data_IF_736071941935
#
_entry.id   IF_736071941935
#
_cell.length_a   1.000
_cell.length_b   1.000
_cell.length_c   1.000
_cell.angle_alpha   90.00
_cell.angle_beta   90.00
_cell.angle_gamma   90.00
#
_symmetry.space_group_name_H-M   'P 1'
#
loop_
_entity.id
_entity.type
_entity.pdbx_description
1 polymer ?
#
# COMPACT_ATOMS: atom_id res chain seq x y z
N UNK A 1 -55.84 31.14 5.68
CA UNK A 1 -55.88 30.77 6.41
C UNK A 1 -54.24 30.97 6.71
N UNK A 2 -53.88 31.12 8.02
CA UNK A 2 -52.70 31.32 8.38
C UNK A 2 -52.43 29.63 8.63
N UNK A 3 -51.27 28.72 7.73
CA UNK A 3 -50.81 27.56 8.10
C UNK A 3 -50.16 27.59 10.00
N UNK A 4 -50.65 26.67 10.62
CA UNK A 4 -50.22 26.97 11.87
C UNK A 4 -48.66 26.10 11.92
N UNK A 5 -47.93 26.79 11.70
CA UNK A 5 -46.82 25.85 11.99
C UNK A 5 -46.20 24.88 13.31
N UNK A 6 -45.95 23.71 12.90
CA UNK A 6 -45.47 22.56 13.51
C UNK A 6 -44.56 22.24 14.65
N UNK A 7 -44.75 22.48 16.12
CA UNK A 7 -43.86 22.51 17.09
C UNK A 7 -42.90 20.92 16.83
N UNK A 8 -41.70 21.28 16.95
CA UNK A 8 -41.23 19.84 16.90
C UNK A 8 -40.30 20.27 18.30
N UNK A 9 -40.18 20.86 19.06
CA UNK A 9 -39.62 20.82 20.92
C UNK A 9 -39.66 19.25 21.26
N UNK A 10 -38.78 19.20 21.92
CA UNK A 10 -38.55 17.76 22.08
C UNK A 10 -38.88 16.25 21.27
N UNK A 11 -38.98 16.44 19.69
CA UNK A 11 -38.81 15.63 18.73
C UNK A 11 -37.61 15.38 18.64
N UNK A 12 -36.94 13.81 18.05
CA UNK A 12 -35.66 13.33 18.16
C UNK A 12 -35.73 12.52 16.26
N UNK A 13 -34.83 13.44 15.89
CA UNK A 13 -34.15 13.62 14.59
C UNK A 13 -32.81 12.95 14.40
N UNK A 14 -32.86 11.59 14.24
CA UNK A 14 -31.60 10.70 14.42
C UNK A 14 -30.93 10.77 15.60
N UNK A 15 -29.89 11.33 15.46
CA UNK A 15 -28.87 11.62 17.03
C UNK A 15 -29.30 13.05 17.46
N UNK A 16 -30.37 14.20 16.98
CA UNK A 16 -31.07 15.30 16.99
C UNK A 16 -32.14 15.51 17.77
N UNK A 17 -32.08 15.71 19.27
CA UNK A 17 -33.21 16.01 19.64
C UNK A 17 -33.35 17.76 19.92
N UNK A 18 -34.69 18.01 19.76
CA UNK A 18 -35.11 19.33 19.04
C UNK A 18 -35.04 20.28 20.28
N UNK A 19 -34.59 21.48 21.10
CA UNK A 19 -34.39 22.22 22.41
C UNK A 19 -35.71 23.30 22.58
N UNK A 20 -35.93 24.12 21.24
CA UNK A 20 -36.55 25.28 21.54
C UNK A 20 -36.74 25.46 19.51
N UNK A 21 -37.62 26.33 19.08
CA UNK A 21 -37.37 27.46 18.07
C UNK A 21 -36.31 28.42 18.21
N UNK A 22 -35.81 28.76 16.61
CA UNK A 22 -34.89 29.42 16.52
C UNK A 22 -35.24 30.24 15.58
N UNK A 23 -34.62 31.62 15.66
CA UNK A 23 -35.38 32.31 14.65
C UNK A 23 -35.54 32.29 12.83
N UNK A 24 -36.45 32.73 12.17
CA UNK A 24 -36.24 31.93 10.98
C UNK A 24 -35.23 32.39 9.92
N UNK A 25 -34.93 31.14 9.32
CA UNK A 25 -34.16 31.56 8.22
C UNK A 25 -34.60 32.46 7.19
N UNK A 26 -34.13 33.35 6.41
CA UNK A 26 -34.85 34.27 5.72
C UNK A 26 -34.00 33.90 4.16
N UNK A 27 -34.36 33.79 3.58
CA UNK A 27 -33.90 33.74 2.04
C UNK A 27 -33.03 35.31 1.61
N UNK A 28 -32.38 35.45 0.56
CA UNK A 28 -32.08 36.87 -0.33
C UNK A 28 -33.49 36.94 -1.04
N UNK A 29 -34.61 36.11 -1.29
CA UNK A 29 -35.85 35.90 -2.06
C UNK A 29 -36.95 36.08 -0.81
N UNK A 30 -36.60 36.73 0.22
CA UNK A 30 -37.64 36.87 1.25
C UNK A 30 -38.57 35.91 2.03
N UNK A 31 -37.92 34.38 1.26
CA UNK A 31 -38.64 33.28 1.52
C UNK A 31 -38.23 33.06 3.29
N UNK A 32 -39.05 32.22 4.16
CA UNK A 32 -38.84 31.82 5.56
C UNK A 32 -38.98 31.07 5.73
N UNK A 33 -37.68 29.99 6.45
CA UNK A 33 -37.76 28.80 7.31
C UNK A 33 -37.40 28.54 8.52
N UNK A 34 -38.48 27.94 9.32
CA UNK A 34 -38.94 27.89 10.40
C UNK A 34 -37.43 26.93 10.96
N UNK A 35 -36.56 27.48 11.49
CA UNK A 35 -35.18 27.19 12.33
C UNK A 35 -35.65 26.59 13.57
N UNK A 36 -34.35 25.56 14.18
CA UNK A 36 -34.45 24.89 15.79
C UNK A 36 -33.57 24.88 15.99
N UNK A 37 -33.47 24.58 17.07
CA UNK A 37 -31.84 24.75 18.32
C UNK A 37 -32.31 23.49 18.77
N UNK A 38 -31.07 22.56 18.42
CA UNK A 38 -31.33 20.86 18.53
C UNK A 38 -29.83 20.65 19.48
N UNK A 39 -29.63 19.69 19.92
CA UNK A 39 -28.74 19.29 21.30
C UNK A 39 -28.25 17.70 20.34
N UNK A 40 -27.40 16.97 20.28
CA UNK A 40 -26.82 16.14 19.60
C UNK A 40 -26.48 15.05 20.81
N UNK A 41 -26.99 13.56 20.62
CA UNK A 41 -26.74 12.69 21.65
C UNK A 41 -24.97 12.12 21.92
N UNK A 42 -24.24 12.57 20.96
CA UNK A 42 -22.52 12.16 21.12
C UNK A 42 -22.22 13.18 22.21
N UNK A 43 -22.59 14.15 22.89
CA UNK A 43 -22.46 14.94 23.76
C UNK A 43 -21.64 15.84 23.46
N UNK A 44 -21.48 16.34 22.26
CA UNK A 44 -21.26 17.73 21.66
C UNK A 44 -21.93 18.85 22.09
N UNK A 45 -21.47 19.84 23.06
CA UNK A 45 -21.84 21.23 23.97
C UNK A 45 -22.74 22.15 22.63
N UNK A 46 -22.40 22.36 21.14
CA UNK A 46 -22.36 23.07 20.65
C UNK A 46 -23.98 22.83 19.81
N UNK A 47 -24.48 24.13 20.01
CA UNK A 47 -25.80 24.15 19.71
C UNK A 47 -26.13 23.63 17.89
N UNK A 48 -26.90 23.50 17.62
CA UNK A 48 -27.29 23.31 16.60
C UNK A 48 -28.18 23.67 15.93
N UNK A 49 -28.40 24.70 15.05
CA UNK A 49 -29.76 24.97 14.13
C UNK A 49 -29.69 24.65 12.69
N UNK A 50 -30.94 24.30 12.89
CA UNK A 50 -31.52 23.62 11.73
C UNK A 50 -32.99 23.77 10.83
N UNK A 51 -33.17 23.90 10.06
CA UNK A 51 -34.67 23.78 9.28
C UNK A 51 -35.35 22.69 9.64
N UNK A 52 -36.98 23.04 9.99
CA UNK A 52 -37.76 22.06 9.89
C UNK A 52 -37.89 20.92 8.65
N UNK A 53 -37.70 21.33 7.50
CA UNK A 53 -37.37 20.70 6.31
C UNK A 53 -36.16 19.29 6.25
N UNK A 54 -35.02 19.76 6.73
CA UNK A 54 -33.99 18.99 6.74
C UNK A 54 -33.74 18.42 8.24
N UNK A 55 -34.52 18.48 9.19
CA UNK A 55 -34.75 17.87 9.98
C UNK A 55 -36.12 16.42 9.96
N UNK A 56 -37.06 16.61 9.75
CA UNK A 56 -38.07 16.06 8.73
C UNK A 56 -37.75 14.77 7.36
N UNK A 57 -36.83 15.69 6.90
CA UNK A 57 -36.13 14.53 5.52
C UNK A 57 -35.32 13.38 5.96
N UNK A 58 -34.66 13.76 7.14
CA UNK A 58 -33.63 13.25 7.94
C UNK A 58 -31.94 13.70 6.61
N UNK A 59 -32.25 14.96 6.00
CA UNK A 59 -30.77 15.77 5.96
C UNK A 59 -29.78 15.61 6.58
N UNK A 60 -30.02 16.23 7.52
CA UNK A 60 -29.25 16.15 9.03
C UNK A 60 -29.96 15.38 9.99
N UNK A 61 -28.76 14.59 10.72
CA UNK A 61 -29.38 13.22 11.61
C UNK A 61 -28.26 13.23 12.75
N UNK A 62 -27.20 14.54 12.76
CA UNK A 62 -26.38 14.79 13.78
C UNK A 62 -25.73 16.37 13.85
N UNK A 63 -24.38 16.04 14.86
CA UNK A 63 -23.58 16.94 14.34
C UNK A 63 -22.63 17.21 13.82
N UNK A 64 -22.52 16.25 12.69
CA UNK A 64 -21.29 15.68 11.59
C UNK A 64 -20.78 14.65 12.38
N UNK A 65 -21.19 14.19 13.97
CA UNK A 65 -20.57 13.16 14.19
C UNK A 65 -20.80 11.80 13.48
N UNK A 66 -22.01 11.66 13.30
CA UNK A 66 -22.47 10.27 12.48
C UNK A 66 -21.69 9.84 11.38
N UNK A 67 -21.48 11.41 10.42
CA UNK A 67 -20.68 11.34 8.93
C UNK A 67 -19.33 10.69 9.60
N UNK A 68 -18.35 11.28 10.44
CA UNK A 68 -16.90 10.95 10.92
C UNK A 68 -17.09 9.58 11.58
N UNK A 69 -17.82 8.92 12.15
CA UNK A 69 -17.95 7.83 12.28
C UNK A 69 -18.16 6.76 11.33
N UNK A 70 -18.94 6.82 10.79
CA UNK A 70 -19.42 5.93 9.46
C UNK A 70 -17.96 6.48 8.56
N UNK A 71 -17.34 7.85 8.45
CA UNK A 71 -16.13 7.54 7.67
C UNK A 71 -14.85 6.72 8.57
N UNK A 72 -14.66 6.95 9.24
CA UNK A 72 -14.01 5.97 10.22
C UNK A 72 -14.11 4.37 9.78
N UNK A 73 -15.56 3.83 10.36
CA UNK A 73 -15.53 2.40 9.89
C UNK A 73 -15.54 2.15 8.69
N UNK A 74 -15.69 3.15 7.79
CA UNK A 74 -15.47 2.97 6.10
C UNK A 74 -14.16 2.31 5.90
N UNK A 75 -13.00 3.19 6.46
CA UNK A 75 -11.65 3.53 6.85
C UNK A 75 -11.49 2.17 7.33
N UNK A 76 -11.28 1.72 8.10
CA UNK A 76 -10.85 0.63 9.13
C UNK A 76 -11.55 -0.79 8.18
N UNK A 77 -10.92 -0.98 7.53
CA UNK A 77 -11.28 -2.36 6.97
C UNK A 77 -9.70 -3.02 7.99
N UNK A 78 -10.48 -3.43 8.42
CA UNK A 78 -9.10 -4.37 9.33
C UNK A 78 -8.57 -5.62 8.58
N UNK A 79 -7.77 -6.10 8.58
CA UNK A 79 -7.09 -7.28 7.56
C UNK A 79 -7.44 -8.65 7.96
N UNK A 80 -7.54 -9.22 7.21
CA UNK A 80 -7.94 -11.06 7.89
C UNK A 80 -6.68 -11.37 7.95
N UNK A 81 -6.07 -12.64 9.20
CA UNK A 81 -5.20 -13.10 9.27
C UNK A 81 -5.42 -14.52 9.35
N UNK A 82 -4.20 -15.13 8.99
CA UNK A 82 -4.10 -16.33 9.84
C UNK A 82 -2.82 -16.63 10.14
N UNK A 83 -2.68 -16.92 11.30
CA UNK A 83 -1.74 -17.20 12.54
C UNK A 83 -1.55 -18.53 12.68
N UNK A 84 -2.21 -19.53 12.14
CA UNK A 84 -2.27 -20.90 12.48
C UNK A 84 -0.97 -21.84 12.08
N UNK A 85 0.21 -20.97 10.70
CA UNK A 85 1.28 -21.42 10.25
C UNK A 85 2.00 -21.54 11.00
N UNK A 86 3.43 -21.88 10.24
CA UNK A 86 4.52 -21.08 10.48
C UNK A 86 4.81 -19.77 10.54
N UNK A 87 4.42 -19.07 9.38
CA UNK A 87 4.14 -17.74 9.84
C UNK A 87 3.01 -17.45 9.15
N UNK A 88 2.86 -16.06 9.54
CA UNK A 88 1.30 -15.13 9.14
C UNK A 88 1.32 -14.72 8.06
N UNK A 89 -0.20 -14.91 7.66
CA UNK A 89 -0.71 -14.39 6.14
C UNK A 89 -1.52 -13.81 6.13
N UNK A 90 -1.58 -12.35 5.64
CA UNK A 90 -2.51 -11.25 5.86
C UNK A 90 -3.30 -11.66 3.99
N UNK A 91 -4.46 -10.56 4.44
CA UNK A 91 -5.33 -10.51 3.27
C UNK A 91 -5.37 -8.86 2.78
N UNK A 92 -4.45 -8.27 1.82
CA UNK A 92 -4.27 -6.84 1.51
C UNK A 92 -6.09 -6.54 1.30
N UNK A 93 -6.66 -5.54 2.37
CA UNK A 93 -7.74 -4.64 2.73
C UNK A 93 -8.70 -3.95 0.49
N UNK A 94 -8.14 -4.30 0.27
CA UNK A 94 -8.52 -3.84 -1.04
C UNK A 94 -8.44 -4.42 -2.10
N UNK A 95 -7.65 -5.68 -2.87
CA UNK A 95 -7.32 -6.48 -3.39
C UNK A 95 -7.60 -7.83 -2.62
N UNK A 96 -7.67 -8.44 -1.46
CA UNK A 96 -7.33 -9.66 -1.16
C UNK A 96 -6.48 -10.07 -1.13
N UNK A 97 -5.14 -9.80 -2.15
CA UNK A 97 -4.05 -10.83 -2.07
C UNK A 97 -3.19 -10.39 -1.10
N UNK A 98 -2.74 -12.20 -0.98
CA UNK A 98 -2.19 -12.50 0.64
C UNK A 98 -0.62 -12.03 0.61
N UNK A 99 -0.21 -11.68 1.66
CA UNK A 99 0.94 -11.52 2.02
C UNK A 99 1.71 -11.71 3.50
N UNK A 100 2.88 -12.27 3.58
CA UNK A 100 3.54 -12.57 4.47
C UNK A 100 4.41 -12.25 5.01
N UNK A 101 4.55 -12.98 6.61
CA UNK A 101 5.04 -12.21 8.07
C UNK A 101 5.39 -12.77 8.89
N UNK A 102 6.35 -12.94 9.61
CA UNK A 102 7.11 -13.53 10.62
C UNK A 102 5.90 -13.43 11.31
N UNK A 103 5.11 -14.23 12.23
CA UNK A 103 4.61 -14.51 13.27
C UNK A 103 5.10 -13.64 14.62
N UNK A 104 6.44 -13.35 14.66
CA UNK A 104 6.57 -12.37 16.10
C UNK A 104 6.47 -10.54 15.31
N UNK A 105 6.20 -10.67 14.40
CA UNK A 105 5.96 -9.11 14.06
C UNK A 105 4.50 -8.99 13.83
N UNK A 106 3.27 -10.03 14.01
CA UNK A 106 1.90 -9.75 14.41
C UNK A 106 1.56 -8.39 14.77
N UNK A 107 2.02 -8.27 16.15
CA UNK A 107 1.47 -7.42 17.10
C UNK A 107 2.07 -5.59 17.00
N UNK A 108 3.33 -5.53 15.55
CA UNK A 108 3.52 -4.57 15.08
C UNK A 108 2.47 -4.17 13.96
N UNK A 109 2.04 -5.15 13.20
CA UNK A 109 0.96 -4.82 11.96
C UNK A 109 0.20 -4.89 12.15
N UNK A 110 -0.91 -5.52 13.10
CA UNK A 110 -2.29 -5.51 13.33
C UNK A 110 -3.11 -4.28 13.65
N UNK A 111 -2.42 -3.35 14.13
CA UNK A 111 -3.49 -2.18 14.66
C UNK A 111 -3.22 -0.98 12.87
N UNK A 112 -2.86 -1.62 11.51
CA UNK A 112 -2.65 -0.96 10.48
C UNK A 112 -3.60 -1.46 9.93
N UNK A 113 -4.27 -0.56 8.67
CA UNK A 113 -5.13 -1.26 7.87
C UNK A 113 -3.52 -1.41 6.01
N UNK A 114 -3.47 -2.60 6.11
CA UNK A 114 -2.54 -2.93 5.03
C UNK A 114 -3.36 -2.96 3.74
N UNK A 115 -3.04 -2.63 2.62
CA UNK A 115 -3.39 -2.49 0.81
C UNK A 115 -1.91 -2.88 0.39
N UNK A 116 -2.87 -3.16 -0.98
CA UNK A 116 -1.69 -3.86 -2.09
C UNK A 116 -1.27 -2.22 -2.79
N UNK A 117 -0.20 -1.25 -2.61
CA UNK A 117 -0.22 -0.35 -3.23
C UNK A 117 0.46 -0.40 -4.39
N UNK A 118 0.75 0.57 -5.17
CA UNK A 118 1.43 0.68 -6.50
C UNK A 118 2.49 1.59 -6.63
N UNK A 119 3.70 1.52 -6.90
CA UNK A 119 4.74 2.52 -7.11
C UNK A 119 4.75 3.52 -8.11
N UNK A 120 5.34 4.58 -8.01
CA UNK A 120 5.15 5.65 -8.83
C UNK A 120 5.13 5.21 -10.57
N UNK A 121 5.45 3.86 -10.87
CA UNK A 121 5.69 3.32 -12.00
C UNK A 121 4.76 2.78 -12.39
N UNK A 122 3.93 2.38 -11.82
CA UNK A 122 2.81 1.61 -12.03
C UNK A 122 2.61 0.17 -12.25
N UNK A 123 4.13 -0.22 -11.96
CA UNK A 123 4.15 -2.00 -12.45
C UNK A 123 5.34 -2.14 -11.26
N UNK A 124 5.00 -1.68 -9.75
CA UNK A 124 5.75 -2.43 -8.98
C UNK A 124 4.55 -2.00 -7.80
N UNK A 125 4.09 -3.19 -7.46
CA UNK A 125 3.20 -3.24 -6.22
C UNK A 125 3.83 -4.06 -5.11
N UNK A 126 3.38 -3.70 -3.99
CA UNK A 126 3.96 -3.23 -2.46
C UNK A 126 3.40 -3.74 -1.50
N UNK A 127 3.31 -4.49 -0.61
CA UNK A 127 1.61 -4.25 1.06
C UNK A 127 2.37 -2.69 1.88
N UNK A 128 1.20 -1.98 1.99
CA UNK A 128 1.89 -0.44 2.31
C UNK A 128 0.21 -0.13 3.36
N UNK A 129 0.66 0.99 4.06
CA UNK A 129 -0.85 1.75 5.01
C UNK A 129 -0.35 3.26 4.44
N UNK A 130 -1.50 3.82 5.31
CA UNK A 130 -1.49 5.42 4.59
C UNK A 130 -1.36 5.75 6.64
N UNK A 131 0.49 6.63 6.71
CA UNK A 131 0.67 6.67 7.71
C UNK A 131 0.64 8.48 7.86
N UNK A 132 1.09 8.90 9.06
CA UNK A 132 1.11 10.19 9.30
C UNK A 132 2.41 10.42 9.80
N UNK A 133 3.38 10.99 8.46
CA UNK A 133 5.09 10.34 9.50
C UNK A 133 5.64 12.29 8.79
N UNK A 134 6.48 13.03 10.30
CA UNK A 134 6.55 14.32 10.53
C UNK A 134 5.38 15.13 9.64
N UNK A 135 3.92 15.16 10.53
CA UNK A 135 2.99 15.76 9.97
C UNK A 135 2.19 15.78 8.39
N UNK A 136 3.31 14.92 7.79
CA UNK A 136 2.79 14.36 6.54
C UNK A 136 2.20 13.27 5.73
N UNK A 137 1.30 12.96 5.82
CA UNK A 137 0.39 11.54 4.72
C UNK A 137 1.55 10.95 3.74
N UNK A 138 1.82 9.90 4.28
CA UNK A 138 2.35 8.99 3.54
C UNK A 138 2.35 7.64 3.32
N UNK A 139 2.40 6.63 2.15
CA UNK A 139 2.62 5.41 1.99
C UNK A 139 3.95 4.89 3.11
N UNK A 140 3.13 4.10 4.27
CA UNK A 140 4.43 3.51 4.88
C UNK A 140 4.40 2.31 4.50
N UNK A 141 5.61 1.46 3.81
CA UNK A 141 5.08 -0.01 3.44
C UNK A 141 5.57 -0.55 4.46
N UNK A 142 5.46 -2.23 4.34
CA UNK A 142 5.05 -2.99 5.91
C UNK A 142 6.16 -3.62 5.82
N UNK A 143 7.15 -3.58 4.90
CA UNK A 143 8.12 -4.64 4.97
C UNK A 143 9.52 -3.04 5.84
N UNK A 144 9.21 -1.77 5.73
CA UNK A 144 9.80 -0.73 6.41
C UNK A 144 9.63 -0.69 7.77
N UNK A 145 8.18 -1.03 8.52
CA UNK A 145 7.71 -1.53 9.87
C UNK A 145 8.47 -2.40 10.48
N UNK A 146 8.89 -3.44 9.88
CA UNK A 146 8.80 -4.62 10.12
C UNK A 146 10.87 -4.65 10.48
N UNK A 147 11.72 -4.21 9.72
CA UNK A 147 13.07 -4.22 9.30
C UNK A 147 13.20 -2.70 10.15
N UNK A 148 12.84 -1.22 9.97
CA UNK A 148 12.87 -0.22 10.65
C UNK A 148 14.23 0.38 10.05
N UNK A 149 14.58 0.00 8.50
CA UNK A 149 15.95 0.34 7.95
C UNK A 149 15.15 1.26 6.34
N UNK A 150 15.95 2.07 5.74
CA UNK A 150 15.41 2.78 4.62
C UNK A 150 15.44 2.08 3.57
N UNK A 151 16.24 1.07 2.92
CA UNK A 151 16.49 0.50 1.69
C UNK A 151 16.28 -0.76 2.24
N UNK A 152 15.68 -1.73 1.73
CA UNK A 152 14.82 -2.97 2.00
C UNK A 152 14.73 -3.62 0.67
N UNK A 153 15.59 -4.75 0.25
CA UNK A 153 15.34 -5.57 -0.98
C UNK A 153 14.26 -6.74 0.07
N UNK A 154 13.61 -7.03 -1.51
CA UNK A 154 12.79 -8.59 -0.95
C UNK A 154 14.26 -9.46 -2.11
N UNK A 155 14.97 -10.78 -1.39
CA UNK A 155 15.59 -11.19 -1.72
C UNK A 155 15.03 -12.63 -2.63
N UNK A 156 13.81 -12.83 -3.18
CA UNK A 156 12.99 -13.71 -3.70
C UNK A 156 12.43 -12.85 -4.77
N UNK A 157 12.45 -11.39 -4.87
CA UNK A 157 11.68 -10.11 -5.58
C UNK A 157 10.34 -10.50 -5.67
N UNK A 158 9.40 -10.93 -4.23
CA UNK A 158 8.06 -11.35 -4.20
C UNK A 158 7.85 -10.07 -2.86
N UNK A 159 7.10 -8.54 -3.44
CA UNK A 159 7.40 -7.89 -2.53
C UNK A 159 5.80 -8.09 -1.79
N UNK A 160 5.26 -8.99 -1.52
CA UNK A 160 4.24 -9.54 -0.72
C UNK A 160 4.91 -10.41 0.34
N UNK A 161 6.25 -10.75 0.38
CA UNK A 161 6.64 -11.66 0.92
C UNK A 161 7.94 -10.82 2.14
N UNK A 162 7.33 -10.96 3.47
CA UNK A 162 7.72 -9.36 4.26
C UNK A 162 8.35 -10.59 5.10
N UNK A 163 8.57 -11.63 5.34
CA UNK A 163 9.38 -12.54 5.90
C UNK A 163 10.85 -11.86 6.42
N UNK A 164 11.60 -11.98 7.53
CA UNK A 164 12.89 -11.39 7.59
C UNK A 164 13.59 -12.13 6.81
N UNK A 165 13.22 -13.71 6.94
CA UNK A 165 14.10 -14.31 6.18
C UNK A 165 14.50 -13.89 4.29
N UNK A 166 13.22 -13.23 4.14
CA UNK A 166 13.31 -12.63 2.29
C UNK A 166 13.90 -11.35 2.73
N UNK A 167 13.37 -10.47 4.00
CA UNK A 167 14.10 -9.04 3.32
C UNK A 167 15.78 -8.73 4.25
N UNK A 168 16.07 -7.91 3.14
CA UNK A 168 17.55 -7.71 3.50
C UNK A 168 17.91 -6.07 3.56
N UNK A 169 18.97 -5.52 3.97
CA UNK A 169 19.47 -4.35 4.28
C UNK A 169 20.17 -3.86 2.72
N UNK A 170 19.99 -3.61 1.83
CA UNK A 170 20.54 -3.11 0.25
C UNK A 170 20.89 -1.57 0.23
N UNK A 171 22.04 -1.71 -0.37
CA UNK A 171 21.90 -0.23 -1.11
C UNK A 171 21.37 0.09 -2.28
N UNK A 172 21.20 1.36 -2.80
CA UNK A 172 20.39 1.82 -3.90
C UNK A 172 20.80 0.96 -5.30
N UNK A 173 21.84 0.66 -5.26
CA UNK A 173 22.48 0.05 -6.70
C UNK A 173 22.60 -1.44 -6.23
N UNK A 174 22.56 -1.96 -5.06
CA UNK A 174 22.09 -3.61 -4.49
C UNK A 174 20.81 -3.71 -5.10
N UNK A 175 19.65 -3.22 -4.81
CA UNK A 175 18.41 -2.89 -4.88
C UNK A 175 17.95 -3.04 -6.76
N UNK A 176 19.08 -2.06 -7.76
CA UNK A 176 18.82 -1.97 -8.84
C UNK A 176 18.81 -3.50 -9.70
N UNK A 177 19.94 -4.55 -8.58
CA UNK A 177 20.30 -5.54 -9.60
C UNK A 177 19.76 -6.64 -9.48
N UNK A 178 18.51 -6.55 -8.07
CA UNK A 178 17.72 -7.90 -7.93
C UNK A 178 16.84 -7.46 -8.60
N UNK A 179 16.75 -7.20 -10.66
CA UNK A 179 15.91 -7.02 -11.18
C UNK A 179 15.30 -8.51 -11.89
N UNK A 180 14.53 -8.73 -12.63
CA UNK A 180 13.62 -9.82 -12.97
C UNK A 180 14.82 -9.53 -15.07
N UNK A 181 14.82 -10.70 -15.51
CA UNK A 181 14.76 -10.79 -16.95
C UNK A 181 13.81 -9.62 -17.56
N UNK A 182 13.87 -8.71 -18.52
CA UNK A 182 12.96 -7.89 -18.79
C UNK A 182 12.68 -8.96 -20.29
N UNK A 183 11.50 -8.52 -20.58
CA UNK A 183 10.26 -9.30 -21.25
C UNK A 183 11.19 -8.90 -22.81
N UNK A 184 11.59 -7.92 -23.21
CA UNK A 184 12.89 -8.28 -24.59
C UNK A 184 13.76 -9.03 -24.82
N UNK A 185 14.24 -9.43 -23.53
CA UNK A 185 15.66 -10.37 -23.60
C UNK A 185 15.47 -11.83 -24.28
N UNK A 186 15.90 -11.93 -25.59
CA UNK A 186 15.56 -13.04 -26.55
C UNK A 186 16.25 -14.34 -25.84
N UNK A 187 17.23 -14.43 -25.05
CA UNK A 187 18.00 -15.35 -24.54
C UNK A 187 17.52 -16.12 -22.94
N UNK A 188 16.74 -15.42 -22.29
CA UNK A 188 15.96 -15.78 -21.43
C UNK A 188 16.82 -15.42 -19.84
N UNK A 189 18.40 -14.66 -20.21
CA UNK A 189 19.58 -14.57 -19.25
C UNK A 189 19.86 -13.21 -19.20
N UNK A 190 20.40 -12.53 -18.03
CA UNK A 190 20.84 -11.16 -17.62
C UNK A 190 22.27 -11.10 -18.09
N UNK A 191 22.72 -10.33 -19.25
CA UNK A 191 24.22 -9.97 -20.36
C UNK A 191 24.60 -11.14 -20.76
N UNK A 192 23.26 -12.19 -21.18
CA UNK A 192 23.76 -13.10 -22.61
C UNK A 192 23.04 -12.97 -23.78
N UNK A 193 23.93 -12.72 -24.61
CA UNK A 193 23.23 -12.24 -25.81
C UNK A 193 23.93 -12.78 -27.16
N UNK A 194 23.13 -13.59 -28.31
CA UNK A 194 23.42 -13.80 -29.62
C UNK A 194 23.68 -12.81 -30.71
N UNK A 195 24.76 -13.14 -30.95
CA UNK A 195 25.95 -11.52 -32.19
C UNK A 195 25.52 -12.44 -33.14
N UNK A 196 24.60 -12.01 -34.42
CA UNK A 196 24.37 -12.21 -35.40
C UNK A 196 25.70 -12.52 -36.41
N UNK A 197 25.99 -11.41 -36.33
CA UNK A 197 27.95 -11.44 -37.45
C UNK A 197 28.65 -12.35 -37.15
N UNK A 198 29.16 -12.74 -35.74
CA UNK A 198 29.77 -13.75 -35.04
C UNK A 198 29.52 -15.23 -34.91
N UNK A 199 28.11 -15.47 -35.32
CA UNK A 199 27.47 -16.56 -34.56
C UNK A 199 28.03 -17.13 -33.19
N UNK A 200 28.16 -15.98 -32.12
CA UNK A 200 28.81 -16.64 -31.13
C UNK A 200 27.44 -16.42 -30.07
N UNK A 201 27.63 -17.00 -28.85
CA UNK A 201 26.83 -16.52 -27.51
C UNK A 201 27.88 -15.11 -27.19
N UNK A 202 27.57 -13.82 -26.96
CA UNK A 202 28.35 -13.14 -25.65
C UNK A 202 27.85 -12.97 -24.13
N UNK A 203 28.85 -12.76 -23.53
CA UNK A 203 28.24 -12.64 -22.27
C UNK A 203 29.13 -11.29 -21.62
N UNK A 204 28.33 -10.65 -21.06
CA UNK A 204 28.51 -9.48 -20.73
C UNK A 204 28.27 -9.38 -19.05
N UNK A 205 29.12 -8.60 -18.34
CA UNK A 205 28.39 -7.72 -16.89
C UNK A 205 28.45 -6.29 -16.76
N UNK A 206 27.62 -5.77 -16.06
CA UNK A 206 27.63 -4.67 -15.65
C UNK A 206 28.32 -4.39 -14.40
N UNK A 207 28.97 -3.23 -14.04
CA UNK A 207 29.77 -3.19 -12.77
C UNK A 207 29.83 -1.46 -13.22
N UNK A 208 29.43 -0.84 -11.68
CA UNK A 208 29.40 0.62 -11.91
C UNK A 208 28.76 1.27 -13.13
N UNK A 209 27.96 0.94 -13.59
CA UNK A 209 27.44 1.18 -14.77
C UNK A 209 28.88 1.32 -15.78
N UNK A 210 29.41 0.30 -15.88
CA UNK A 210 30.53 0.06 -17.17
C UNK A 210 30.43 -1.24 -17.62
N UNK A 211 29.80 -1.70 -18.68
CA UNK A 211 29.56 -2.83 -19.24
C UNK A 211 31.14 -3.39 -19.55
N UNK A 212 31.57 -4.55 -18.66
CA UNK A 212 32.83 -5.39 -19.23
C UNK A 212 32.02 -6.67 -19.98
N UNK A 213 32.96 -6.77 -20.89
CA UNK A 213 32.99 -8.35 -21.37
C UNK A 213 33.79 -9.41 -20.87
N UNK A 214 32.65 -10.38 -21.03
CA UNK A 214 33.42 -11.41 -20.46
C UNK A 214 34.22 -12.54 -21.02
N UNK A 215 33.42 -12.76 -22.39
CA UNK A 215 33.10 -14.01 -22.91
C UNK A 215 32.37 -13.88 -23.72
N UNK A 216 32.93 -14.77 -25.33
CA UNK A 216 32.16 -14.93 -26.67
C UNK A 216 32.12 -16.81 -26.84
N UNK A 217 31.34 -17.22 -27.10
CA UNK A 217 30.89 -18.65 -26.88
C UNK A 217 30.24 -19.16 -27.83
N UNK A 218 30.51 -20.52 -28.19
CA UNK A 218 29.96 -21.17 -29.14
C UNK A 218 28.40 -21.87 -28.46
N UNK A 219 28.43 -22.07 -27.85
CA UNK A 219 26.93 -23.10 -26.90
C UNK A 219 26.67 -22.01 -25.91
N UNK A 220 25.49 -21.35 -25.48
CA UNK A 220 24.55 -20.73 -24.58
C UNK A 220 25.00 -21.12 -23.29
N UNK A 221 24.83 -22.31 -23.01
CA UNK A 221 25.27 -22.74 -21.85
C UNK A 221 26.66 -22.20 -21.30
N UNK A 222 27.93 -22.24 -21.94
CA UNK A 222 29.21 -22.08 -21.62
C UNK A 222 29.28 -20.13 -21.11
N UNK A 223 28.43 -19.19 -21.85
CA UNK A 223 27.98 -17.95 -22.13
C UNK A 223 27.03 -18.31 -20.66
N UNK A 224 26.53 -18.66 -19.98
CA UNK A 224 25.71 -18.58 -19.30
C UNK A 224 26.42 -18.74 -18.03
N UNK A 225 27.42 -19.79 -17.56
CA UNK A 225 28.04 -20.35 -16.92
C UNK A 225 29.16 -18.90 -16.44
N UNK A 226 29.43 -19.07 -17.84
CA UNK A 226 30.80 -17.39 -17.83
C UNK A 226 29.82 -16.21 -16.76
N UNK A 227 28.51 -16.05 -17.20
CA UNK A 227 28.00 -14.72 -17.02
C UNK A 227 27.58 -14.70 -15.55
N UNK A 228 27.44 -16.02 -14.70
CA UNK A 228 26.59 -16.67 -13.25
C UNK A 228 28.08 -16.76 -12.53
N UNK A 229 29.18 -16.97 -13.00
CA UNK A 229 30.56 -16.85 -12.54
C UNK A 229 31.21 -15.61 -11.86
N UNK A 230 30.81 -14.51 -13.21
CA UNK A 230 31.33 -13.01 -13.12
C UNK A 230 30.13 -12.80 -12.05
N UNK A 231 28.86 -12.71 -12.18
CA UNK A 231 27.70 -12.46 -10.90
C UNK A 231 27.95 -12.71 -9.85
N UNK A 232 28.70 -14.01 -8.98
CA UNK A 232 29.11 -14.12 -7.78
C UNK A 232 30.18 -14.09 -7.72
N UNK A 233 31.06 -13.67 -8.54
CA UNK A 233 33.07 -13.23 -7.95
C UNK A 233 32.60 -11.52 -8.08
N UNK A 234 31.75 -10.65 -8.38
CA UNK A 234 31.55 -9.41 -8.78
C UNK A 234 29.78 -8.90 -7.62
N UNK A 235 29.19 -9.21 -7.31
CA UNK A 235 28.20 -9.15 -6.25
C UNK A 235 28.27 -10.30 -5.39
N UNK A 236 28.51 -11.25 -5.40
CA UNK A 236 28.45 -12.19 -3.80
C UNK A 236 26.89 -12.65 -4.64
N UNK A 237 26.90 -13.45 -3.61
CA UNK A 237 26.05 -14.93 -3.51
C UNK A 237 24.85 -14.57 -2.90
N UNK A 238 24.50 -13.54 -2.60
CA UNK A 238 23.26 -13.10 -1.99
C UNK A 238 22.99 -12.12 -2.86
N UNK A 239 23.33 -10.94 -3.91
CA UNK A 239 22.73 -9.91 -4.46
C UNK A 239 23.48 -10.14 -6.04
N UNK A 240 23.48 -11.48 -6.08
CA UNK A 240 23.78 -12.22 -7.46
C UNK A 240 22.51 -11.67 -8.39
N UNK A 241 22.27 -11.52 -9.65
CA UNK A 241 21.03 -10.39 -9.83
C UNK A 241 20.10 -12.55 -10.76
N UNK A 242 20.84 -13.50 -10.63
CA UNK A 242 20.44 -14.73 -11.24
C UNK A 242 21.21 -15.82 -9.96
N UNK A 243 21.31 -15.46 -9.07
CA UNK A 243 21.58 -16.70 -8.20
C UNK A 243 20.57 -17.52 -7.85
N UNK A 244 19.50 -17.73 -8.14
CA UNK A 244 18.51 -18.83 -8.21
C UNK A 244 19.04 -19.94 -9.35
N UNK A 245 19.48 -19.65 -10.35
CA UNK A 245 20.51 -20.57 -11.19
C UNK A 245 21.74 -21.42 -10.63
N UNK A 246 21.80 -20.64 -9.80
CA UNK A 246 23.51 -21.17 -9.15
C UNK A 246 23.66 -23.02 -9.26
N UNK A 247 22.65 -23.48 -8.45
CA UNK A 247 22.30 -24.54 -8.58
C UNK A 247 22.68 -25.70 -9.82
N UNK A 248 21.43 -25.24 -10.22
CA UNK A 248 21.28 -26.08 -11.35
C UNK A 248 22.30 -25.61 -12.46
N UNK A 249 23.06 -24.53 -12.95
CA UNK A 249 24.54 -24.39 -13.41
C UNK A 249 26.30 -24.85 -12.56
N UNK A 250 25.44 -24.87 -11.97
CA UNK A 250 26.96 -25.86 -10.83
C UNK A 250 27.75 -24.55 -10.11
N UNK A 251 27.43 -23.69 -10.21
CA UNK A 251 28.37 -21.98 -9.64
C UNK A 251 28.65 -22.35 -8.06
N UNK A 252 29.70 -22.34 -7.88
CA UNK A 252 30.49 -22.46 -6.40
C UNK A 252 31.15 -21.24 -6.12
#
# INVERSE_FOLDING_TARGET
MVKVREDLTGMIFGRLMVIRQADDYVTPKGVHYAQWVCKCSCGNKDEIIETSNHLKTGRVQSCGCLSKELKASRLRKYNEYDLSGGYGVGLASNTGSEFYFDLEDYDKIKDYCWRECTGDSGQYHFIGTSAKINGKRTTLPIHKLIIQKDLVDHADRNPFNNRKENLRHATAHQNTMNKSVMSTNKSGFIGVRWNKETHKWIANICIDYKTKYIGSFSYIRDAIVARLNAELKYFGKDFAPQRHLFDEYNIM
#
